data_IF_007064202799
#
_entry.id   IF_007064202799
#
_cell.length_a   1.000
_cell.length_b   1.000
_cell.length_c   1.000
_cell.angle_alpha   90.00
_cell.angle_beta   90.00
_cell.angle_gamma   90.00
#
_symmetry.space_group_name_H-M   'P 1'
#
loop_
_entity.id
_entity.type
_entity.pdbx_description
1 polymer ?
#
# COMPACT_ATOMS: atom_id res chain seq x y z
N UNK A 1 -4.25 -6.87 -17.28
CA UNK A 1 -5.34 -5.41 -16.35
C UNK A 1 -6.46 -5.23 -16.64
N UNK A 2 -7.44 -4.74 -16.27
CA UNK A 2 -8.50 -4.46 -15.90
C UNK A 2 -8.66 -3.02 -17.12
N UNK A 3 -9.62 -2.68 -16.97
CA UNK A 3 -10.02 -1.36 -18.11
C UNK A 3 -11.33 -1.00 -17.69
N UNK A 4 -11.38 0.33 -17.55
CA UNK A 4 -12.96 0.96 -17.17
C UNK A 4 -13.35 0.86 -18.58
N UNK A 5 -13.13 0.71 -20.06
CA UNK A 5 -14.03 0.62 -20.75
C UNK A 5 -13.62 -0.86 -21.87
N UNK A 6 -13.21 -2.04 -20.65
CA UNK A 6 -13.14 -3.23 -20.88
C UNK A 6 -14.29 -3.93 -20.25
N UNK A 7 -14.11 -5.21 -21.32
CA UNK A 7 -15.26 -6.46 -21.09
C UNK A 7 -15.66 -6.81 -19.64
N UNK A 8 -16.54 -6.97 -18.80
CA UNK A 8 -16.29 -7.82 -18.02
C UNK A 8 -16.02 -9.14 -17.88
N UNK A 9 -14.93 -9.55 -17.03
CA UNK A 9 -14.44 -10.30 -16.76
C UNK A 9 -13.56 -10.86 -18.03
N UNK A 10 -13.02 -9.82 -18.49
CA UNK A 10 -12.05 -9.79 -19.48
C UNK A 10 -10.61 -9.13 -19.34
N UNK A 11 -9.52 -9.47 -19.55
CA UNK A 11 -8.20 -9.11 -19.12
C UNK A 11 -7.21 -8.35 -20.57
N UNK A 12 -7.08 -7.20 -20.79
CA UNK A 12 -6.35 -6.98 -21.56
C UNK A 12 -4.51 -6.69 -21.14
N UNK A 13 -4.15 -6.79 -22.17
CA UNK A 13 -2.49 -7.05 -21.71
C UNK A 13 -1.88 -5.71 -22.83
N UNK A 14 -0.75 -4.88 -22.56
CA UNK A 14 -0.46 -4.20 -23.38
C UNK A 14 1.24 -4.37 -23.28
N UNK A 15 2.41 -4.01 -24.29
CA UNK A 15 3.57 -4.00 -24.32
C UNK A 15 3.97 -2.73 -23.99
N UNK A 16 5.14 -2.84 -23.64
CA UNK A 16 5.69 -1.17 -23.54
C UNK A 16 7.44 -1.34 -23.07
N UNK A 17 7.91 -0.36 -22.73
CA UNK A 17 9.11 -0.17 -22.19
C UNK A 17 9.21 0.49 -20.74
N UNK A 18 10.78 0.43 -19.98
CA UNK A 18 10.47 1.03 -19.34
C UNK A 18 11.34 2.25 -19.53
N UNK A 19 10.95 3.57 -19.28
CA UNK A 19 11.14 4.87 -20.01
C UNK A 19 12.14 5.14 -18.97
N UNK A 20 12.07 5.06 -17.80
CA UNK A 20 13.07 5.52 -16.36
C UNK A 20 13.06 4.64 -15.09
N UNK A 21 14.12 4.27 -14.33
CA UNK A 21 14.01 3.50 -13.56
C UNK A 21 14.39 4.81 -12.31
N UNK A 22 13.80 4.71 -10.79
CA UNK A 22 13.86 5.43 -9.93
C UNK A 22 13.55 6.94 -10.56
N UNK A 23 12.21 7.22 -10.83
CA UNK A 23 11.93 8.78 -11.50
C UNK A 23 11.38 9.27 -9.72
N UNK A 24 11.54 10.18 -9.51
CA UNK A 24 10.94 10.71 -8.02
C UNK A 24 9.66 11.50 -8.62
N UNK A 25 8.78 11.62 -7.73
CA UNK A 25 7.53 12.24 -8.19
C UNK A 25 6.95 12.53 -6.65
N UNK A 26 6.93 14.04 -6.14
CA UNK A 26 6.93 14.20 -4.65
C UNK A 26 7.96 13.70 -4.03
N UNK A 27 7.72 12.78 -2.95
CA UNK A 27 8.30 12.26 -2.02
C UNK A 27 8.84 10.92 -2.36
N UNK A 28 8.42 10.54 -3.35
CA UNK A 28 8.30 9.07 -3.89
C UNK A 28 8.68 8.57 -4.79
N UNK A 29 9.25 7.57 -4.95
CA UNK A 29 9.93 6.67 -5.72
C UNK A 29 8.71 5.91 -6.68
N UNK A 30 9.10 5.76 -8.06
CA UNK A 30 8.37 5.36 -9.33
C UNK A 30 9.17 4.55 -10.26
N UNK A 31 8.92 4.03 -11.11
CA UNK A 31 9.57 3.55 -12.23
C UNK A 31 8.55 4.18 -12.96
N UNK A 32 9.29 4.87 -14.41
CA UNK A 32 8.28 5.02 -15.27
C UNK A 32 8.06 3.97 -16.70
N UNK A 33 7.35 3.72 -17.36
CA UNK A 33 7.15 2.77 -18.49
C UNK A 33 6.26 3.61 -19.32
N UNK A 34 6.02 3.16 -20.84
CA UNK A 34 5.55 3.26 -21.45
C UNK A 34 4.11 2.41 -22.06
N UNK A 35 3.88 1.22 -20.75
CA UNK A 35 2.77 0.20 -21.29
C UNK A 35 1.62 1.12 -21.45
N UNK A 36 0.29 0.92 -22.40
CA UNK A 36 -0.72 1.74 -22.23
C UNK A 36 -1.54 1.31 -21.33
N UNK A 37 -2.15 1.94 -20.49
CA UNK A 37 -2.97 2.00 -19.27
C UNK A 37 -3.88 2.91 -19.65
N UNK A 38 -5.43 2.64 -19.33
CA UNK A 38 -6.46 3.76 -19.06
C UNK A 38 -7.00 3.49 -17.84
N UNK A 39 -7.87 4.48 -17.17
CA UNK A 39 -8.38 4.67 -15.85
C UNK A 39 -9.28 2.74 -15.82
N UNK A 40 -8.64 2.26 -14.59
CA UNK A 40 -9.12 0.77 -14.31
C UNK A 40 -8.05 -0.13 -14.35
N UNK A 41 -6.95 -0.08 -15.11
CA UNK A 41 -5.87 -0.60 -15.07
C UNK A 41 -4.75 -0.25 -13.78
N UNK A 42 -5.20 0.38 -13.32
CA UNK A 42 -4.72 0.78 -11.79
C UNK A 42 -4.36 -0.91 -11.11
N UNK A 43 -3.47 -0.75 -9.81
CA UNK A 43 -3.26 -2.34 -9.24
C UNK A 43 -2.34 -3.40 -10.69
N UNK A 44 -2.53 -3.20 -11.81
CA UNK A 44 -2.09 -3.78 -12.62
C UNK A 44 -0.79 -3.99 -12.63
N UNK A 45 -0.44 -5.79 -12.47
CA UNK A 45 1.26 -6.14 -12.59
C UNK A 45 2.25 -5.69 -14.06
N UNK A 46 2.88 -5.00 -14.25
CA UNK A 46 4.23 -5.15 -15.23
C UNK A 46 5.04 -5.78 -14.99
N UNK A 47 5.68 -6.62 -16.21
CA UNK A 47 6.28 -8.09 -16.72
C UNK A 47 7.38 -8.06 -17.31
N UNK A 48 8.69 -8.25 -17.21
CA UNK A 48 9.45 -8.50 -18.28
C UNK A 48 8.75 -9.71 -19.05
N UNK A 49 9.46 -9.42 -20.46
CA UNK A 49 9.19 -10.50 -21.35
C UNK A 49 9.42 -12.38 -20.72
N UNK A 50 10.25 -12.22 -19.64
CA UNK A 50 10.54 -13.19 -18.54
C UNK A 50 9.42 -13.85 -18.02
N UNK A 51 8.61 -13.29 -17.65
CA UNK A 51 7.75 -13.06 -16.74
C UNK A 51 7.72 -12.78 -15.73
N UNK A 52 8.96 -12.18 -15.02
CA UNK A 52 9.23 -11.28 -14.02
C UNK A 52 9.01 -10.30 -13.45
N UNK A 53 7.80 -9.78 -12.43
CA UNK A 53 7.21 -8.90 -11.76
C UNK A 53 8.39 -7.81 -11.52
N UNK A 54 7.83 -6.09 -12.08
CA UNK A 54 8.25 -5.51 -12.02
C UNK A 54 8.32 -4.31 -10.87
N UNK A 55 6.76 -4.16 -11.58
CA UNK A 55 5.70 -3.18 -10.44
C UNK A 55 4.06 -3.46 -10.73
N UNK A 56 3.97 -2.46 -10.15
CA UNK A 56 2.25 -2.13 -10.21
C UNK A 56 1.91 -0.81 -10.95
N UNK A 57 1.31 -0.46 -12.28
CA UNK A 57 0.57 0.74 -12.65
C UNK A 57 0.15 0.73 -11.68
N UNK A 58 0.24 2.39 -11.23
CA UNK A 58 -0.51 3.06 -10.38
C UNK A 58 -1.52 4.18 -10.93
N UNK A 59 -0.35 4.80 -11.51
CA UNK A 59 -0.67 6.48 -12.30
C UNK A 59 -0.34 6.65 -13.49
N UNK A 60 -0.54 7.57 -14.00
CA UNK A 60 -0.16 7.75 -15.35
C UNK A 60 -0.64 9.39 -16.15
N UNK A 61 -0.15 9.82 -16.86
CA UNK A 61 -0.34 11.08 -17.85
C UNK A 61 -0.58 10.76 -19.23
N UNK A 62 -1.68 10.64 -19.91
CA UNK A 62 -2.10 10.01 -21.11
C UNK A 62 -1.63 8.63 -21.20
N UNK A 63 -1.61 7.98 -22.69
CA UNK A 63 -1.61 6.42 -22.56
C UNK A 63 -0.33 6.22 -22.63
N UNK A 64 0.79 6.61 -22.92
CA UNK A 64 2.47 6.70 -22.85
C UNK A 64 2.71 6.56 -21.69
N UNK A 65 2.95 7.55 -20.89
CA UNK A 65 3.55 7.78 -19.71
C UNK A 65 2.64 7.52 -18.54
N UNK A 66 3.07 6.35 -17.98
CA UNK A 66 2.87 5.74 -16.46
C UNK A 66 3.91 5.23 -15.74
N UNK A 67 3.35 5.52 -14.64
CA UNK A 67 4.32 5.51 -13.42
C UNK A 67 4.11 3.82 -12.90
N UNK A 68 4.71 3.04 -12.19
CA UNK A 68 4.75 1.94 -11.79
C UNK A 68 5.46 2.31 -10.12
N UNK A 69 4.77 1.42 -9.20
CA UNK A 69 5.13 1.08 -7.69
C UNK A 69 6.10 0.10 -8.57
N UNK A 70 7.59 0.44 -8.18
CA UNK A 70 8.42 -0.45 -8.33
C UNK A 70 8.63 -2.10 -7.27
N UNK A 71 9.19 -3.00 -7.86
CA UNK A 71 8.70 -4.73 -6.75
C UNK A 71 10.05 -4.29 -6.00
N UNK A 72 10.92 -3.42 -5.44
CA UNK A 72 12.10 -2.98 -4.84
C UNK A 72 11.41 -2.43 -3.41
N UNK A 73 10.28 -1.27 -4.00
CA UNK A 73 9.52 -0.56 -3.09
C UNK A 73 8.22 -1.42 -2.59
N UNK A 74 8.08 -2.52 -2.83
CA UNK A 74 6.40 -2.82 -2.50
C UNK A 74 6.86 -4.18 -1.44
N UNK A 75 8.54 -4.73 -1.90
CA UNK A 75 9.21 -5.96 -1.11
C UNK A 75 9.50 -5.13 0.50
N UNK A 76 10.25 -3.39 -0.24
CA UNK A 76 10.85 -2.65 1.09
C UNK A 76 9.41 -2.51 2.17
N UNK A 77 8.23 -2.38 1.81
CA UNK A 77 7.09 -1.73 2.40
C UNK A 77 6.83 -2.85 3.45
N UNK A 78 6.58 -3.80 2.55
CA UNK A 78 6.12 -5.23 2.93
C UNK A 78 6.96 -6.32 4.05
N UNK A 79 8.49 -5.76 3.99
CA UNK A 79 9.23 -6.27 5.21
C UNK A 79 8.90 -5.29 5.92
N UNK A 80 9.06 -4.20 6.23
CA UNK A 80 8.86 -2.89 7.01
C UNK A 80 7.72 -3.64 8.08
N UNK A 81 6.07 -3.96 7.51
CA UNK A 81 4.90 -4.37 8.00
C UNK A 81 4.81 -5.61 8.16
N UNK A 82 5.81 -6.52 8.28
CA UNK A 82 5.82 -8.09 8.11
C UNK A 82 4.69 -8.79 7.27
N UNK A 83 4.90 -8.59 6.28
CA UNK A 83 3.68 -9.00 5.29
C UNK A 83 4.22 -9.91 4.15
N UNK A 84 5.50 -10.13 4.02
CA UNK A 84 6.50 -10.65 3.39
C UNK A 84 5.68 -12.22 2.86
N UNK A 85 4.73 -12.52 3.37
CA UNK A 85 3.82 -13.78 3.11
C UNK A 85 2.78 -13.43 2.20
N UNK A 86 2.90 -12.27 1.64
CA UNK A 86 1.85 -11.77 0.71
C UNK A 86 2.57 -11.84 -0.61
N UNK A 87 3.70 -12.01 -0.54
CA UNK A 87 4.89 -11.52 -1.51
C UNK A 87 5.44 -13.00 -1.69
N UNK A 88 6.05 -13.80 -0.92
CA UNK A 88 6.54 -14.45 -0.63
C UNK A 88 6.36 -15.53 -0.84
N UNK A 89 5.88 -17.18 -1.24
CA UNK A 89 4.82 -18.47 -1.11
C UNK A 89 5.65 -18.98 -0.44
N UNK A 90 6.93 -18.95 -0.05
CA UNK A 90 8.02 -19.76 1.24
C UNK A 90 7.57 -19.63 2.62
N UNK A 91 6.93 -18.71 2.68
CA UNK A 91 6.59 -17.88 4.09
C UNK A 91 4.96 -18.45 4.08
N UNK A 92 4.42 -19.25 5.26
CA UNK A 92 3.09 -19.24 5.66
C UNK A 92 2.40 -17.89 6.02
N UNK A 93 1.49 -18.12 5.22
CA UNK A 93 0.28 -16.97 5.35
C UNK A 93 -0.38 -17.38 6.47
N UNK A 94 -0.60 -15.86 7.30
CA UNK A 94 -1.66 -15.86 8.84
C UNK A 94 -2.86 -16.62 8.22
N UNK A 95 -4.06 -16.94 9.68
CA UNK A 95 -5.00 -17.34 8.94
C UNK A 95 -5.89 -16.11 8.60
N UNK A 96 -7.26 -16.41 7.66
CA UNK A 96 -8.02 -15.42 7.36
C UNK A 96 -8.77 -14.21 8.79
N UNK A 97 -8.36 -15.28 10.21
CA UNK A 97 -8.97 -14.34 10.89
C UNK A 97 -8.04 -13.47 11.35
N UNK A 98 -6.52 -14.01 11.32
CA UNK A 98 -5.78 -13.09 11.73
C UNK A 98 -5.49 -12.01 10.43
N UNK A 99 -5.42 -12.14 9.38
CA UNK A 99 -5.67 -11.09 8.16
C UNK A 99 -6.98 -10.29 8.68
N UNK A 100 -8.06 -10.30 8.56
CA UNK A 100 -9.03 -9.41 9.26
C UNK A 100 -8.93 -8.54 10.32
N UNK A 101 -7.88 -9.39 11.12
CA UNK A 101 -7.58 -8.03 12.44
C UNK A 101 -6.50 -7.29 12.09
N UNK A 102 -5.66 -7.41 10.91
CA UNK A 102 -4.06 -6.54 10.50
C UNK A 102 -4.71 -5.42 10.65
N UNK A 103 -4.09 -4.32 11.17
CA UNK A 103 -4.54 -3.03 10.80
C UNK A 103 -4.55 -2.31 9.72
N UNK A 104 -5.66 -2.00 9.49
CA UNK A 104 -6.01 -1.01 7.54
C UNK A 104 -5.16 0.31 8.00
N UNK A 105 -4.28 0.36 7.39
CA UNK A 105 -3.16 1.36 6.95
C UNK A 105 -4.17 2.84 6.46
N UNK A 106 -4.97 2.89 6.55
CA UNK A 106 -6.00 4.59 6.06
C UNK A 106 -6.69 4.49 7.96
N UNK A 107 -7.15 3.00 8.47
CA UNK A 107 -8.09 3.20 9.92
C UNK A 107 -7.85 4.11 11.03
N UNK A 108 -7.72 5.04 11.22
CA UNK A 108 -6.95 5.60 12.88
C UNK A 108 -7.55 4.24 13.55
N UNK A 109 -6.48 3.96 14.16
CA UNK A 109 -6.69 2.89 15.53
C UNK A 109 -8.19 2.17 15.93
N UNK A 110 -8.99 1.11 15.47
CA UNK A 110 -9.71 0.84 16.12
C UNK A 110 -10.10 0.79 17.39
N UNK A 111 -10.63 0.75 18.72
CA UNK A 111 -10.60 0.49 19.81
C UNK A 111 -10.81 -0.49 20.26
N UNK A 112 -10.22 -1.93 19.77
CA UNK A 112 -10.16 -2.78 20.12
C UNK A 112 -8.96 -3.79 20.17
N UNK A 113 -7.66 -2.78 19.94
CA UNK A 113 -6.55 -3.50 19.97
C UNK A 113 -5.83 -3.60 21.27
N UNK A 114 -6.27 -4.31 22.21
CA UNK A 114 -5.53 -4.71 23.50
C UNK A 114 -4.37 -4.15 23.60
N UNK A 115 -3.85 -3.38 24.61
CA UNK A 115 -2.57 -3.04 24.57
C UNK A 115 -1.26 -4.38 24.85
N UNK A 116 -0.46 -4.35 24.06
CA UNK A 116 0.65 -5.82 24.44
C UNK A 116 0.84 -4.86 25.54
N UNK A 117 1.06 -6.24 26.55
CA UNK A 117 1.79 -5.97 28.12
C UNK A 117 3.49 -5.12 28.28
N UNK A 118 3.84 -4.55 26.78
CA UNK A 118 5.07 -3.84 26.99
C UNK A 118 4.76 -2.14 26.73
N UNK A 119 3.40 -1.69 26.80
CA UNK A 119 3.17 -0.32 26.43
C UNK A 119 3.05 0.10 28.04
N UNK A 120 3.99 0.94 28.36
CA UNK A 120 4.05 2.01 29.41
C UNK A 120 2.84 3.38 29.04
N UNK A 121 2.24 3.53 29.77
CA UNK A 121 1.05 4.07 30.08
C UNK A 121 1.25 5.51 29.69
N UNK A 122 0.99 6.13 28.21
CA UNK A 122 1.18 7.63 27.69
C UNK A 122 1.13 8.92 29.09
N UNK A 123 0.72 8.58 29.75
CA UNK A 123 1.45 9.56 31.13
C UNK A 123 2.50 9.15 31.88
N UNK A 124 3.47 8.06 31.84
CA UNK A 124 4.70 7.49 32.09
C UNK A 124 5.46 8.04 30.70
N UNK A 125 5.38 8.26 29.62
CA UNK A 125 5.97 8.91 28.69
C UNK A 125 5.57 10.42 28.36
N UNK A 126 5.24 11.08 28.78
CA UNK A 126 5.25 12.62 28.84
C UNK A 126 4.69 13.04 30.16
N UNK A 127 5.19 13.14 31.40
CA UNK A 127 5.02 13.77 32.13
C UNK A 127 4.75 15.25 32.64
N UNK A 128 5.15 15.67 31.09
CA UNK A 128 5.32 17.71 31.33
C UNK A 128 4.15 17.83 30.23
N UNK A 129 3.62 16.95 30.07
CA UNK A 129 2.50 17.37 28.66
C UNK A 129 0.88 18.03 29.36
N UNK A 130 0.61 19.18 29.04
CA UNK A 130 -0.38 19.88 29.01
C UNK A 130 -1.65 19.26 29.56
N UNK A 131 -2.43 18.56 30.93
CA UNK A 131 -3.85 17.93 31.26
C UNK A 131 -4.55 18.97 30.66
N UNK A 132 -5.31 18.54 29.80
CA UNK A 132 -6.88 18.79 29.26
C UNK A 132 -7.61 17.68 30.48
N UNK A 133 -8.09 18.74 31.24
CA UNK A 133 -9.53 17.77 32.26
C UNK A 133 -10.48 18.22 31.21
N UNK A 134 -11.84 17.26 31.30
CA UNK A 134 -12.75 17.55 31.04
C UNK A 134 -14.12 18.46 32.29
N UNK A 135 -14.23 19.57 31.50
CA UNK A 135 -15.09 20.71 32.33
C UNK A 135 -16.57 20.28 33.19
N UNK A 136 -16.35 19.49 34.22
CA UNK A 136 -17.59 18.88 34.89
C UNK A 136 -18.56 19.78 34.53
N UNK A 137 -19.69 19.34 33.78
CA UNK A 137 -21.37 20.53 33.46
C UNK A 137 -21.40 20.82 35.09
N UNK A 138 -21.68 22.30 34.69
CA UNK A 138 -22.80 23.04 35.81
C UNK A 138 -24.37 22.26 35.61
N UNK A 139 -24.93 21.60 36.53
CA UNK A 139 -26.52 21.49 36.57
C UNK A 139 -26.98 22.50 37.04
N UNK A 140 -27.67 23.60 36.42
CA UNK A 140 -28.62 24.34 37.05
C UNK A 140 -30.11 23.53 36.91
#
# INVERSE_FOLDING_TARGET
MGSLLGQMGANSMTSGIVAQVGRIHGKVEFDQTTVTAFPGSSGGGVYLQTGEYVGMVVRGAGEGFNLIVPVRRIERWAKEHDIMWALDQSIEAPSLEDIKNLPIETAGKSEGTKPSKDSKSFTQLFPFLIRTEELKGSKE
#
